data_IF_237704390916
#
_entry.id   IF_237704390916
#
_cell.length_a   1.000
_cell.length_b   1.000
_cell.length_c   1.000
_cell.angle_alpha   90.00
_cell.angle_beta   90.00
_cell.angle_gamma   90.00
#
_symmetry.space_group_name_H-M   'P 1'
#
loop_
_entity.id
_entity.type
_entity.pdbx_description
1 polymer ?
#
# COMPACT_ATOMS: atom_id res chain seq x y z
N UNK A 1 -30.25 30.22 -7.64
CA UNK A 1 -28.83 30.59 -7.86
C UNK A 1 -27.67 30.52 -7.00
N UNK A 2 -28.13 29.61 -6.13
CA UNK A 2 -26.84 30.12 -4.75
C UNK A 2 -25.88 29.14 -4.81
N UNK A 3 -26.12 28.18 -5.77
CA UNK A 3 -24.97 27.24 -5.42
C UNK A 3 -23.52 26.89 -5.84
N UNK A 4 -22.93 28.46 -6.63
CA UNK A 4 -21.82 27.80 -7.11
C UNK A 4 -20.57 28.80 -6.52
N UNK A 5 -20.88 29.33 -5.37
CA UNK A 5 -20.19 30.64 -4.22
C UNK A 5 -18.85 30.08 -4.02
N UNK A 6 -19.50 28.85 -3.06
CA UNK A 6 -18.55 28.20 -1.88
C UNK A 6 -17.32 27.03 -2.81
N UNK A 7 -17.25 26.83 -3.69
CA UNK A 7 -16.31 26.54 -4.35
C UNK A 7 -15.12 27.70 -5.06
N UNK A 8 -15.71 28.74 -5.51
CA UNK A 8 -14.59 29.60 -6.34
C UNK A 8 -13.75 30.02 -4.92
N UNK A 9 -14.35 30.53 -3.71
CA UNK A 9 -13.77 31.19 -2.17
C UNK A 9 -12.70 30.17 -1.72
N UNK A 10 -12.85 28.69 -2.01
CA UNK A 10 -11.90 27.51 -1.65
C UNK A 10 -10.85 27.66 -2.75
N UNK A 11 -11.29 27.88 -3.99
CA UNK A 11 -10.07 27.75 -5.24
C UNK A 11 -9.77 29.14 -5.14
N UNK A 12 -9.76 30.22 -4.98
CA UNK A 12 -9.44 31.83 -4.50
C UNK A 12 -8.21 31.19 -3.62
N UNK A 13 -8.79 31.31 -2.68
CA UNK A 13 -7.66 31.29 -1.67
C UNK A 13 -6.64 29.81 -1.42
N UNK A 14 -6.82 28.62 -1.51
CA UNK A 14 -5.25 27.82 -1.98
C UNK A 14 -4.95 28.63 -3.25
N UNK A 15 -4.63 29.52 -4.02
CA UNK A 15 -3.92 30.25 -4.32
C UNK A 15 -2.83 31.18 -3.49
N UNK A 16 -3.64 31.48 -2.57
CA UNK A 16 -3.04 32.61 -1.41
C UNK A 16 -2.31 31.92 -0.37
N UNK A 17 -1.09 31.73 -0.61
CA UNK A 17 -0.48 31.06 0.50
C UNK A 17 -0.01 31.57 1.98
N UNK A 18 -1.29 32.10 2.81
CA UNK A 18 -1.53 32.68 3.97
C UNK A 18 -0.88 31.29 4.69
N UNK A 19 0.40 31.41 5.06
CA UNK A 19 0.34 30.56 6.45
C UNK A 19 -0.37 30.82 7.40
N UNK A 20 -1.70 30.34 7.89
CA UNK A 20 -2.50 30.32 8.92
C UNK A 20 -1.20 30.03 9.97
N UNK A 21 -0.66 30.86 11.13
CA UNK A 21 0.27 30.26 12.02
C UNK A 21 0.45 29.17 12.56
N UNK A 22 1.00 27.74 12.19
CA UNK A 22 0.36 26.84 12.72
C UNK A 22 -0.51 25.82 12.52
N UNK A 23 -1.51 26.37 12.07
CA UNK A 23 -2.46 25.21 11.49
C UNK A 23 -2.55 25.17 10.37
N UNK A 24 -2.54 23.98 9.25
CA UNK A 24 -1.75 23.59 8.24
C UNK A 24 -3.09 23.77 7.72
N UNK A 25 -3.58 25.11 6.65
CA UNK A 25 -4.63 25.58 5.87
C UNK A 25 -4.71 24.44 4.92
N UNK A 26 -3.52 23.92 4.75
CA UNK A 26 -3.69 22.56 3.19
C UNK A 26 -4.24 21.62 4.01
N UNK A 27 -4.26 20.93 4.96
CA UNK A 27 -4.81 20.11 6.22
C UNK A 27 -6.46 20.36 5.62
N UNK A 28 -6.92 21.29 6.11
CA UNK A 28 -8.13 21.69 6.61
C UNK A 28 -8.97 21.69 5.03
N UNK A 29 -8.65 22.06 3.94
CA UNK A 29 -8.58 22.32 2.78
C UNK A 29 -8.76 21.03 2.08
N UNK A 30 -7.32 20.09 2.41
CA UNK A 30 -7.78 18.81 1.95
C UNK A 30 -8.87 18.00 2.02
N UNK A 31 -9.04 17.65 3.56
CA UNK A 31 -10.41 17.46 4.43
C UNK A 31 -11.82 18.11 3.85
N UNK A 32 -11.52 19.29 3.10
CA UNK A 32 -13.24 19.62 2.94
C UNK A 32 -13.48 19.48 1.27
N UNK A 33 -12.20 18.90 0.93
CA UNK A 33 -12.20 18.71 -0.12
C UNK A 33 -12.33 17.20 -0.78
N UNK A 34 -11.37 16.47 -0.08
CA UNK A 34 -11.97 14.89 -0.12
C UNK A 34 -13.04 14.57 0.15
N UNK A 35 -13.44 15.08 1.43
CA UNK A 35 -14.68 14.37 2.30
C UNK A 35 -15.74 15.05 1.84
N UNK A 36 -16.05 15.13 0.42
CA UNK A 36 -17.64 15.50 0.11
C UNK A 36 -18.85 14.38 0.55
N UNK A 37 -18.87 14.21 1.79
CA UNK A 37 -19.66 12.68 2.48
C UNK A 37 -20.73 13.53 2.07
N UNK A 38 -21.29 12.81 1.55
CA UNK A 38 -23.04 12.50 1.09
C UNK A 38 -23.11 12.85 -0.51
N UNK A 39 -22.35 13.15 -1.36
CA UNK A 39 -22.26 12.91 -2.88
C UNK A 39 -22.21 11.36 -2.79
N UNK A 40 -23.97 11.08 -3.29
CA UNK A 40 -24.01 9.79 -3.58
C UNK A 40 -23.27 9.67 -4.79
N UNK A 41 -22.53 8.87 -4.95
CA UNK A 41 -21.33 8.60 -6.03
C UNK A 41 -22.56 8.28 -7.28
N UNK A 42 -21.97 8.72 -8.43
CA UNK A 42 -22.78 8.95 -9.44
C UNK A 42 -22.34 7.34 -9.65
N UNK A 43 -23.31 6.33 -10.05
CA UNK A 43 -22.80 4.99 -10.24
C UNK A 43 -21.72 4.30 -11.35
N UNK A 44 -20.45 3.92 -11.05
CA UNK A 44 -19.86 4.11 -12.04
C UNK A 44 -18.32 5.35 -12.08
N UNK A 45 -18.29 5.91 -10.85
CA UNK A 45 -17.31 6.37 -10.67
C UNK A 45 -16.64 6.75 -9.53
N UNK A 46 -17.08 5.76 -8.36
CA UNK A 46 -16.02 6.05 -7.11
C UNK A 46 -14.51 6.14 -7.28
N UNK A 47 -14.13 7.09 -7.45
CA UNK A 47 -12.81 7.20 -7.85
C UNK A 47 -12.29 7.12 -6.42
N UNK A 48 -11.48 6.57 -6.22
CA UNK A 48 -10.81 6.22 -4.70
C UNK A 48 -10.60 7.33 -3.84
N UNK A 49 -10.47 8.05 -4.24
CA UNK A 49 -10.65 9.89 -3.27
C UNK A 49 -11.40 9.51 -2.42
N UNK A 50 -12.92 8.68 -2.82
CA UNK A 50 -14.14 9.07 -1.77
C UNK A 50 -14.16 7.55 -0.32
N UNK A 51 -13.02 7.03 -0.91
CA UNK A 51 -12.25 5.49 0.25
C UNK A 51 -11.75 6.33 1.87
N UNK A 52 -11.03 7.82 1.72
CA UNK A 52 -10.47 8.02 2.95
C UNK A 52 -11.69 8.37 4.12
N UNK A 53 -12.66 8.61 3.69
CA UNK A 53 -13.51 9.28 3.98
C UNK A 53 -14.53 7.94 5.08
N UNK A 54 -14.80 7.32 4.01
CA UNK A 54 -15.38 6.07 4.88
C UNK A 54 -14.47 4.87 5.44
N UNK A 55 -13.41 5.31 5.35
CA UNK A 55 -12.58 4.57 6.26
C UNK A 55 -12.62 5.21 7.80
N UNK A 56 -12.62 6.21 7.98
CA UNK A 56 -12.70 6.88 9.54
C UNK A 56 -14.39 6.75 10.10
N UNK A 57 -13.89 6.27 11.22
CA UNK A 57 -15.39 6.19 12.12
C UNK A 57 -15.11 4.86 12.99
N UNK A 58 -14.16 3.41 12.39
CA UNK A 58 -14.84 2.55 13.59
C UNK A 58 -13.75 3.00 14.92
N UNK A 59 -14.42 2.23 16.02
CA UNK A 59 -13.83 2.31 17.28
C UNK A 59 -12.75 1.47 17.40
N UNK A 60 -11.57 2.05 18.51
CA UNK A 60 -10.30 1.31 18.32
C UNK A 60 -10.16 0.95 19.77
N UNK A 61 -9.43 -0.12 20.53
CA UNK A 61 -10.06 -1.28 19.91
C UNK A 61 -11.22 -1.72 19.11
N UNK A 62 -11.17 -2.44 18.55
CA UNK A 62 -12.92 -2.56 17.95
C UNK A 62 -13.80 -2.80 19.60
N UNK A 63 -14.98 -2.41 19.78
CA UNK A 63 -15.74 -2.73 20.60
C UNK A 63 -15.87 -3.54 20.98
N UNK A 64 -15.97 -4.46 22.77
CA UNK A 64 -16.19 -5.70 22.95
C UNK A 64 -17.14 -6.79 21.96
N UNK A 65 -16.69 -7.75 21.02
CA UNK A 65 -17.12 -8.45 20.62
C UNK A 65 -16.91 -8.36 18.92
N UNK A 66 -16.54 -6.87 18.69
CA UNK A 66 -16.01 -6.64 17.09
C UNK A 66 -15.01 -7.10 17.01
N UNK A 67 -14.45 -7.17 15.69
CA UNK A 67 -13.50 -7.70 14.81
C UNK A 67 -12.26 -6.91 14.66
N UNK A 68 -11.33 -6.86 14.67
CA UNK A 68 -9.91 -5.88 14.10
C UNK A 68 -9.84 -6.13 12.95
N UNK A 69 -10.64 -7.01 11.71
CA UNK A 69 -10.68 -7.22 10.38
C UNK A 69 -11.42 -6.33 9.87
N UNK A 70 -12.67 -4.95 10.52
CA UNK A 70 -12.59 -4.19 9.73
C UNK A 70 -11.72 -2.77 10.16
N UNK A 71 -11.13 -2.70 11.23
CA UNK A 71 -9.97 -1.60 11.27
C UNK A 71 -8.75 -1.96 10.80
N UNK A 72 -8.21 -3.44 10.06
CA UNK A 72 -7.36 -3.38 9.30
C UNK A 72 -7.63 -2.68 7.85
N UNK A 73 -8.82 -3.73 7.32
CA UNK A 73 -9.22 -2.73 6.32
C UNK A 73 -9.41 -1.36 6.01
N UNK A 74 -9.65 -0.63 6.87
CA UNK A 74 -9.49 0.73 6.95
C UNK A 74 -8.09 1.60 7.16
N UNK A 75 -7.42 0.72 7.99
CA UNK A 75 -5.94 0.98 7.43
C UNK A 75 -5.50 0.96 6.38
N UNK A 76 -5.70 -0.31 5.91
CA UNK A 76 -5.38 -0.51 4.64
C UNK A 76 -5.58 0.47 3.68
N UNK A 77 -7.13 0.80 3.63
CA UNK A 77 -7.33 1.83 2.48
C UNK A 77 -6.87 3.06 2.78
N UNK A 78 -6.63 3.53 4.22
CA UNK A 78 -6.09 5.03 4.37
C UNK A 78 -4.55 4.52 3.79
N UNK A 79 -3.87 3.67 3.77
CA UNK A 79 -2.31 3.52 3.58
C UNK A 79 -2.08 3.53 2.12
N UNK A 80 -3.46 3.05 1.31
CA UNK A 80 -3.31 2.75 -0.30
C UNK A 80 -4.21 3.66 -1.15
N UNK A 81 -4.87 4.60 -0.14
CA UNK A 81 -5.79 5.66 -0.85
C UNK A 81 -4.44 6.68 -1.33
N UNK A 82 -3.93 6.83 -0.76
CA UNK A 82 -2.58 7.89 -0.52
C UNK A 82 -1.57 7.75 -0.48
N UNK A 83 -0.84 8.58 -1.49
CA UNK A 83 0.41 8.41 -1.12
C UNK A 83 1.03 8.90 -0.39
N UNK A 84 0.54 9.39 0.69
CA UNK A 84 0.92 10.20 2.07
C UNK A 84 -0.19 9.35 3.19
N UNK A 85 -1.10 8.62 2.84
CA UNK A 85 -1.81 8.22 3.91
C UNK A 85 -1.11 7.60 5.02
N UNK A 86 -1.65 8.50 6.49
CA UNK A 86 -1.15 7.83 7.87
C UNK A 86 -2.54 7.63 8.87
N UNK A 87 -2.39 6.38 8.80
CA UNK A 87 -3.09 5.83 9.78
C UNK A 87 -3.17 6.22 11.53
N UNK A 88 -4.13 7.23 11.65
CA UNK A 88 -3.66 7.66 13.68
C UNK A 88 -4.51 6.46 14.39
N UNK A 89 -4.72 5.94 15.23
CA UNK A 89 -4.93 5.57 16.54
C UNK A 89 -5.39 7.36 17.11
N UNK A 90 -6.33 7.44 17.80
CA UNK A 90 -6.94 8.64 18.62
C UNK A 90 -7.39 7.94 19.61
N UNK A 91 -6.71 8.29 20.29
CA UNK A 91 -7.33 7.74 22.16
C UNK A 91 -7.69 9.83 22.57
N UNK A 92 -8.98 9.77 23.63
CA UNK A 92 -9.40 10.71 24.35
C UNK A 92 -9.97 10.54 25.38
N UNK A 93 -10.22 11.28 26.44
CA UNK A 93 -11.54 11.19 27.46
C UNK A 93 -12.52 11.65 26.72
N UNK A 94 -13.93 11.25 26.90
CA UNK A 94 -14.72 12.22 26.00
C UNK A 94 -15.35 13.06 27.14
N UNK A 95 -15.24 12.57 28.27
CA UNK A 95 -15.88 13.56 29.54
C UNK A 95 -14.69 15.31 29.17
N UNK A 96 -13.59 14.86 29.56
CA UNK A 96 -12.81 16.06 30.20
C UNK A 96 -12.94 17.13 28.12
N UNK A 97 -12.51 16.16 27.17
CA UNK A 97 -12.71 16.70 25.87
C UNK A 97 -14.28 17.55 26.45
N UNK A 98 -15.39 17.06 26.10
CA UNK A 98 -16.60 18.29 26.55
C UNK A 98 -16.10 19.10 27.46
N UNK A 99 -15.92 18.97 28.22
CA UNK A 99 -15.46 19.86 29.05
C UNK A 99 -15.15 20.83 29.08
N UNK A 100 -13.82 20.62 28.14
CA UNK A 100 -12.57 21.47 27.83
C UNK A 100 -13.04 22.51 26.19
N UNK A 101 -13.95 21.94 25.36
CA UNK A 101 -15.07 22.68 24.45
C UNK A 101 -15.82 23.63 24.95
N UNK A 102 -16.49 23.79 26.52
CA UNK A 102 -17.71 24.21 26.76
C UNK A 102 -18.76 24.30 26.12
N UNK A 103 -19.16 22.45 25.81
CA UNK A 103 -20.55 22.04 24.69
C UNK A 103 -21.25 22.01 25.89
N UNK A 104 -22.49 22.84 26.19
CA UNK A 104 -23.59 22.36 26.82
C UNK A 104 -24.92 21.93 26.29
N UNK A 105 -25.24 21.27 25.29
CA UNK A 105 -25.75 20.54 24.84
C UNK A 105 -25.45 18.77 25.18
N UNK A 106 -26.89 17.98 24.48
CA UNK A 106 -26.85 16.93 25.10
C UNK A 106 -25.39 16.33 24.41
N UNK A 107 -24.47 15.94 25.21
CA UNK A 107 -23.07 15.24 24.65
C UNK A 107 -23.16 13.78 24.06
N UNK A 108 -22.97 14.35 22.73
CA UNK A 108 -22.90 12.44 21.76
C UNK A 108 -21.92 11.75 22.35
N UNK A 109 -22.22 10.28 22.16
CA UNK A 109 -21.33 9.29 22.03
C UNK A 109 -20.19 9.66 21.80
N UNK A 110 -19.40 9.75 22.15
CA UNK A 110 -18.12 9.20 20.75
C UNK A 110 -16.95 8.39 21.57
N UNK A 111 -16.83 7.04 21.04
CA UNK A 111 -15.82 6.36 21.27
C UNK A 111 -14.46 6.79 21.95
N UNK A 112 -13.69 5.85 22.97
CA UNK A 112 -12.70 6.18 23.52
C UNK A 112 -11.58 6.43 22.87
N UNK A 113 -11.49 5.62 21.93
CA UNK A 113 -10.67 5.32 20.58
C UNK A 113 -11.65 5.41 19.25
N UNK A 114 -10.40 5.30 18.57
CA UNK A 114 -10.90 5.59 17.06
C UNK A 114 -9.83 5.84 16.62
N UNK A 115 -10.34 5.09 14.95
CA UNK A 115 -9.00 4.88 13.68
C UNK A 115 -9.41 6.59 13.09
N UNK A 116 -8.40 6.61 12.27
CA UNK A 116 -8.45 8.01 11.11
C UNK A 116 -7.46 8.14 10.37
N UNK A 117 -8.08 8.80 9.31
CA UNK A 117 -6.66 8.54 7.92
C UNK A 117 -6.50 9.99 7.95
N UNK A 118 -5.20 10.39 7.75
CA UNK A 118 -4.25 11.61 7.59
C UNK A 118 -3.49 11.81 6.43
N UNK A 119 -3.87 12.85 5.23
CA UNK A 119 -2.34 12.79 4.92
C UNK A 119 -0.93 13.31 5.73
N UNK A 120 -0.23 12.19 5.02
CA UNK A 120 1.20 12.49 5.37
C UNK A 120 1.99 13.76 5.28
N UNK A 121 2.60 14.41 5.93
CA UNK A 121 3.33 15.69 4.71
C UNK A 121 2.49 16.92 4.97
N UNK A 122 1.01 16.77 5.18
CA UNK A 122 0.08 17.60 5.16
C UNK A 122 -0.90 18.35 6.14
N UNK A 123 -1.03 17.06 7.00
CA UNK A 123 -1.65 17.02 7.76
C UNK A 123 -0.08 16.87 9.23
N UNK A 124 0.13 18.26 9.73
CA UNK A 124 1.00 18.05 11.37
C UNK A 124 0.02 17.31 12.41
N UNK A 125 0.61 16.49 13.38
CA UNK A 125 0.35 16.37 14.23
C UNK A 125 -0.62 16.94 15.14
N UNK A 126 0.05 18.31 15.59
CA UNK A 126 -0.89 19.40 16.38
C UNK A 126 -2.13 19.68 15.69
N UNK A 127 -2.08 19.86 14.44
CA UNK A 127 -3.16 19.62 13.55
C UNK A 127 -4.22 19.18 13.48
N UNK A 128 -4.35 18.03 13.70
CA UNK A 128 -4.53 16.94 13.93
C UNK A 128 -5.18 16.68 14.93
N UNK A 129 -4.89 17.12 16.43
CA UNK A 129 -5.35 17.40 18.05
C UNK A 129 -6.46 18.30 18.02
N UNK A 130 -5.96 19.77 17.18
CA UNK A 130 -6.58 20.41 17.02
C UNK A 130 -7.93 20.25 16.02
N UNK A 131 -8.09 19.75 15.46
CA UNK A 131 -9.26 20.13 14.23
C UNK A 131 -10.14 18.66 14.37
N UNK A 132 -9.69 17.66 14.93
CA UNK A 132 -10.30 16.20 14.35
C UNK A 132 -11.70 16.05 15.10
N UNK A 133 -11.45 16.64 16.21
CA UNK A 133 -12.46 16.27 17.30
C UNK A 133 -13.61 17.25 17.41
N UNK A 134 -13.10 18.20 16.88
CA UNK A 134 -14.41 19.01 16.41
C UNK A 134 -15.35 18.80 14.91
N UNK A 135 -14.11 18.01 14.39
CA UNK A 135 -14.58 17.44 12.31
C UNK A 135 -15.32 16.14 12.97
N UNK A 136 -15.20 15.44 13.75
CA UNK A 136 -15.58 14.11 13.93
C UNK A 136 -17.09 14.24 14.57
N UNK A 137 -17.00 15.25 15.78
CA UNK A 137 -18.80 15.30 16.55
C UNK A 137 -19.18 15.84 15.17
N UNK A 138 -18.92 16.65 14.24
CA UNK A 138 -20.07 17.90 13.31
C UNK A 138 -20.51 16.55 12.50
N UNK A 139 -19.33 15.71 11.86
CA UNK A 139 -19.83 15.44 10.95
C UNK A 139 -20.39 13.07 10.86
N UNK A 140 -19.66 12.81 12.33
CA UNK A 140 -19.98 11.37 12.19
C UNK A 140 -21.68 11.20 13.51
N UNK A 141 -21.54 12.33 14.29
CA UNK A 141 -22.45 12.21 15.05
C UNK A 141 -24.12 13.28 14.33
N UNK A 142 -23.43 14.06 13.75
CA UNK A 142 -24.46 15.29 13.48
C UNK A 142 -25.48 14.83 11.93
N UNK A 143 -24.80 13.75 11.28
CA UNK A 143 -25.46 13.60 10.03
C UNK A 143 -25.62 14.77 9.21
N UNK A 144 -25.20 15.69 9.36
CA UNK A 144 -25.43 17.05 7.88
C UNK A 144 -23.93 17.51 7.78
N UNK A 145 -23.20 17.09 6.90
CA UNK A 145 -21.71 18.02 7.17
C UNK A 145 -21.86 19.28 6.14
N UNK A 146 -23.39 19.97 5.69
CA UNK A 146 -23.64 21.02 4.93
C UNK A 146 -23.77 22.11 6.41
N UNK A 147 -24.12 21.27 7.44
CA UNK A 147 -24.91 22.38 8.59
C UNK A 147 -23.66 22.49 9.09
N UNK A 148 -22.39 22.94 8.68
CA UNK A 148 -21.00 22.88 9.35
C UNK A 148 -20.67 24.03 9.61
N UNK A 149 -20.18 25.29 9.98
CA UNK A 149 -19.78 26.70 9.87
C UNK A 149 -18.42 25.75 10.10
N UNK A 150 -17.53 25.30 9.15
CA UNK A 150 -16.35 25.03 9.55
C UNK A 150 -14.99 26.14 9.85
N UNK A 151 -15.59 27.78 9.48
CA UNK A 151 -14.80 28.75 9.53
C UNK A 151 -14.62 29.02 11.01
N UNK A 152 -15.71 29.09 11.48
CA UNK A 152 -16.15 29.16 13.09
C UNK A 152 -15.33 28.57 14.28
N UNK A 153 -15.23 27.41 13.48
CA UNK A 153 -14.59 25.96 14.69
C UNK A 153 -13.07 25.98 14.03
N UNK A 154 -12.29 26.32 13.25
CA UNK A 154 -10.87 26.77 12.81
C UNK A 154 -10.77 27.56 13.22
N UNK A 155 -11.70 29.55 13.47
CA UNK A 155 -11.62 30.02 14.12
C UNK A 155 -11.20 30.08 15.86
N UNK A 156 -12.29 29.06 16.59
CA UNK A 156 -12.38 28.67 18.08
C UNK A 156 -11.27 27.91 18.13
N UNK A 157 -10.58 26.53 17.15
CA UNK A 157 -9.61 26.36 17.76
C UNK A 157 -7.76 27.20 17.54
N UNK A 158 -7.99 28.17 16.51
CA UNK A 158 -7.01 29.14 16.53
C UNK A 158 -7.16 30.08 18.01
N UNK A 159 -7.94 30.46 18.67
CA UNK A 159 -8.29 31.89 19.63
C UNK A 159 -7.75 30.53 20.91
N UNK A 160 -8.22 29.40 21.12
CA UNK A 160 -8.01 28.10 21.96
C UNK A 160 -6.01 28.31 21.83
N UNK A 161 -5.53 27.75 20.63
CA UNK A 161 -3.91 27.66 20.44
C UNK A 161 -3.57 29.02 21.25
N UNK A 162 -3.86 30.56 20.51
CA UNK A 162 -3.27 31.82 20.47
C UNK A 162 -2.96 32.21 22.43
N UNK A 163 -4.06 31.20 22.63
CA UNK A 163 -4.33 31.67 23.99
C UNK A 163 -3.17 30.17 25.26
N UNK A 164 -2.07 29.67 24.34
CA UNK A 164 -1.34 28.76 24.52
C UNK A 164 -2.14 27.82 25.57
N UNK A 165 -3.61 27.30 25.27
CA UNK A 165 -4.04 26.29 25.89
C UNK A 165 -3.19 24.88 24.57
N UNK A 166 -3.34 24.05 26.14
CA UNK A 166 -3.48 22.40 24.69
C UNK A 166 -4.83 22.31 24.22
N UNK A 167 -4.97 21.29 23.10
CA UNK A 167 -6.12 20.28 23.09
C UNK A 167 -7.10 20.26 23.94
N UNK A 168 -8.49 20.77 24.06
CA UNK A 168 -9.05 20.13 25.18
C UNK A 168 -9.23 18.93 25.36
N UNK A 169 -8.82 18.43 26.63
CA UNK A 169 -9.12 16.37 26.58
C UNK A 169 -7.62 16.23 26.47
N UNK A 170 -7.99 14.94 27.04
CA UNK A 170 -6.48 13.91 27.13
C UNK A 170 -5.99 13.28 25.68
N UNK A 171 -5.73 14.27 24.71
CA UNK A 171 -5.45 13.32 23.29
C UNK A 171 -4.49 13.06 23.46
N UNK A 172 -4.07 11.49 22.98
CA UNK A 172 -3.08 10.85 22.17
C UNK A 172 -2.83 10.52 20.54
N UNK A 173 -2.02 10.39 20.19
CA UNK A 173 -2.15 10.15 19.18
C UNK A 173 -1.57 9.08 18.74
N UNK A 174 -1.88 7.88 18.62
CA UNK A 174 -0.55 6.58 18.13
C UNK A 174 -0.58 6.16 16.88
N UNK A 175 0.56 6.18 16.22
CA UNK A 175 1.18 6.63 14.92
C UNK A 175 1.89 5.80 14.69
N UNK A 176 2.63 5.23 13.66
CA UNK A 176 4.00 4.88 12.92
C UNK A 176 4.02 3.38 12.65
N UNK A 177 5.08 3.00 12.83
CA UNK A 177 5.16 1.35 12.28
C UNK A 177 4.74 0.14 13.17
N UNK A 178 5.59 0.36 14.67
CA UNK A 178 5.10 -0.56 15.37
C UNK A 178 2.89 -0.41 16.00
N UNK A 179 2.47 0.64 15.35
CA UNK A 179 0.75 0.55 15.75
C UNK A 179 0.67 -0.39 14.58
N UNK A 180 0.71 0.46 13.50
CA UNK A 180 0.22 -0.83 12.28
C UNK A 180 0.50 -2.22 12.23
N UNK A 181 1.54 -2.49 12.55
CA UNK A 181 2.10 -3.86 12.87
C UNK A 181 1.32 -4.89 13.89
N UNK A 182 1.17 -4.19 14.95
CA UNK A 182 0.03 -4.28 16.25
C UNK A 182 -1.84 -4.67 15.21
N UNK A 183 -2.20 -3.77 14.58
CA UNK A 183 -2.93 -4.14 14.19
C UNK A 183 -3.39 -5.30 13.13
N UNK A 184 -2.15 -5.05 12.12
CA UNK A 184 -2.08 -6.40 11.18
C UNK A 184 -1.52 -7.76 12.18
N UNK A 185 -1.38 -7.73 13.33
CA UNK A 185 -0.46 -8.98 14.56
C UNK A 185 -1.96 -9.26 14.73
N UNK A 186 -3.11 -8.24 15.44
CA UNK A 186 -4.26 -8.58 15.90
C UNK A 186 -5.34 -9.17 14.92
N UNK A 187 -5.36 -8.95 13.84
CA UNK A 187 -6.10 -8.82 12.55
C UNK A 187 -5.98 -10.39 11.53
N UNK A 188 -5.13 -10.40 12.25
CA UNK A 188 -4.47 -12.12 10.99
C UNK A 188 -4.80 -12.66 12.47
N UNK A 189 -4.46 -12.83 13.74
CA UNK A 189 -4.78 -13.54 14.83
C UNK A 189 -5.91 -14.15 14.25
N UNK A 190 -7.02 -13.13 14.32
CA UNK A 190 -8.39 -13.15 14.24
C UNK A 190 -9.00 -14.17 13.25
N UNK A 191 -8.65 -13.94 12.13
CA UNK A 191 -8.68 -14.71 10.94
C UNK A 191 -8.50 -15.88 10.98
N UNK A 192 -7.20 -16.31 11.95
CA UNK A 192 -6.89 -17.42 11.68
C UNK A 192 -7.49 -18.29 12.59
N UNK A 193 -7.71 -17.60 13.86
CA UNK A 193 -8.84 -18.74 14.89
C UNK A 193 -9.75 -18.53 14.57
N UNK A 194 -10.64 -18.40 13.12
CA UNK A 194 -11.41 -18.76 12.60
C UNK A 194 -11.41 -19.98 11.42
N UNK A 195 -10.24 -20.14 11.25
CA UNK A 195 -10.09 -21.15 10.35
C UNK A 195 -10.76 -22.52 10.76
N UNK A 196 -11.69 -23.40 9.79
CA UNK A 196 -11.72 -24.31 10.58
C UNK A 196 -10.84 -25.11 11.01
N UNK A 197 -11.01 -26.30 11.95
CA UNK A 197 -10.01 -27.62 12.11
C UNK A 197 -10.70 -28.87 12.13
N UNK A 198 -9.85 -29.52 11.84
CA UNK A 198 -7.99 -29.62 11.07
C UNK A 198 -8.16 -28.48 9.47
N UNK A 199 -7.64 -27.80 9.53
CA UNK A 199 -7.38 -26.67 8.38
C UNK A 199 -7.27 -27.77 7.33
N UNK A 200 -7.88 -27.20 5.89
CA UNK A 200 -7.70 -28.16 4.73
C UNK A 200 -6.22 -28.25 4.01
N UNK A 201 -5.81 -29.12 3.71
CA UNK A 201 -4.64 -28.68 2.72
C UNK A 201 -4.20 -28.19 1.89
N UNK A 202 -3.68 -27.49 1.83
CA UNK A 202 -3.37 -26.24 0.55
C UNK A 202 -1.70 -26.27 -0.13
N UNK A 203 -1.56 -26.45 -1.32
CA UNK A 203 -0.15 -26.23 -1.81
C UNK A 203 -0.11 -24.71 -2.50
N UNK A 204 1.09 -24.71 -2.50
CA UNK A 204 1.75 -23.31 -3.35
C UNK A 204 2.81 -23.87 -3.99
N UNK A 205 3.06 -22.74 -5.21
CA UNK A 205 4.70 -21.97 -5.42
C UNK A 205 4.58 -20.86 -5.41
N UNK A 206 5.80 -20.46 -4.68
CA UNK A 206 6.66 -19.30 -4.50
C UNK A 206 7.85 -19.47 -5.67
N UNK A 207 7.30 -18.15 -7.08
CA UNK A 207 8.27 -17.23 -7.36
C UNK A 207 9.01 -16.39 -6.67
N UNK A 208 9.79 -16.29 -6.80
CA UNK A 208 11.12 -15.90 -6.42
C UNK A 208 12.11 -15.14 -7.68
N UNK A 209 11.28 -13.47 -8.21
CA UNK A 209 11.61 -13.34 -9.52
C UNK A 209 12.02 -11.88 -9.31
N UNK A 210 13.76 -11.74 -9.79
CA UNK A 210 14.14 -10.26 -10.42
C UNK A 210 15.49 -10.50 -10.45
N UNK A 211 16.32 -8.75 -10.05
CA UNK A 211 17.43 -9.02 -10.10
C UNK A 211 18.30 -9.20 -8.62
N UNK A 212 19.68 -9.89 -8.81
CA UNK A 212 19.94 -9.92 -7.33
C UNK A 212 20.30 -8.89 -6.46
N UNK A 213 20.14 -7.81 -6.73
CA UNK A 213 20.38 -6.70 -6.06
C UNK A 213 20.78 -7.05 -4.57
N UNK A 214 19.97 -6.82 -3.75
CA UNK A 214 20.13 -7.23 -2.49
C UNK A 214 19.83 -9.35 -1.70
N UNK A 215 19.61 -9.99 -2.75
CA UNK A 215 19.75 -11.10 -1.84
C UNK A 215 20.80 -11.90 -1.52
N UNK A 216 21.61 -11.33 -1.61
CA UNK A 216 23.49 -11.57 -0.99
C UNK A 216 23.29 -11.17 0.38
N UNK A 217 22.22 -10.36 0.63
CA UNK A 217 22.12 -9.55 2.19
C UNK A 217 21.51 -10.86 3.01
N UNK A 218 22.36 -11.24 4.05
CA UNK A 218 21.22 -11.97 4.84
C UNK A 218 20.14 -11.92 5.58
N UNK A 219 20.26 -10.29 5.96
CA UNK A 219 19.06 -9.60 6.33
C UNK A 219 17.74 -10.02 5.05
N UNK A 220 17.91 -9.98 4.18
CA UNK A 220 16.93 -10.37 3.24
C UNK A 220 16.44 -11.80 2.94
N UNK A 221 17.63 -12.59 2.80
CA UNK A 221 17.05 -14.10 2.47
C UNK A 221 16.69 -14.74 3.93
N UNK A 222 16.92 -14.31 5.10
CA UNK A 222 16.63 -14.68 6.25
C UNK A 222 14.89 -14.44 6.52
N UNK A 223 14.93 -13.17 5.77
CA UNK A 223 13.21 -12.27 6.00
C UNK A 223 12.61 -12.85 5.07
N UNK A 224 12.95 -13.10 3.39
CA UNK A 224 12.31 -14.14 2.85
C UNK A 224 12.08 -15.52 3.47
N UNK A 225 12.85 -16.11 4.22
CA UNK A 225 12.55 -17.47 4.71
C UNK A 225 11.45 -17.57 6.05
N UNK A 226 11.64 -16.78 6.49
CA UNK A 226 10.84 -16.25 7.97
C UNK A 226 9.92 -16.09 7.65
N UNK A 227 9.78 -14.34 7.22
CA UNK A 227 8.43 -14.31 7.11
C UNK A 227 7.40 -14.02 5.52
N UNK A 228 8.11 -14.63 4.66
CA UNK A 228 7.30 -15.14 3.82
C UNK A 228 7.08 -16.80 3.45
N UNK A 229 7.93 -17.04 3.11
CA UNK A 229 8.14 -19.02 3.27
C UNK A 229 7.38 -19.80 4.11
N UNK A 230 8.38 -19.38 5.30
CA UNK A 230 7.85 -19.67 6.69
C UNK A 230 5.91 -20.04 6.64
N UNK A 231 5.89 -18.47 6.86
CA UNK A 231 4.63 -17.38 7.60
C UNK A 231 3.51 -18.27 6.92
N UNK A 232 3.27 -18.74 5.44
CA UNK A 232 2.57 -18.87 4.91
C UNK A 232 1.81 -20.69 4.96
N UNK A 233 1.95 -20.99 5.67
CA UNK A 233 1.64 -22.38 6.61
C UNK A 233 1.18 -23.18 5.18
N UNK A 234 1.77 -23.15 4.10
CA UNK A 234 1.58 -24.60 2.63
C UNK A 234 1.73 -25.68 3.77
N UNK A 235 0.97 -26.64 3.52
CA UNK A 235 1.08 -27.81 3.44
C UNK A 235 1.79 -28.73 2.50
N UNK A 236 2.36 -28.21 1.45
CA UNK A 236 2.82 -28.58 0.48
C UNK A 236 3.63 -26.89 -0.46
N UNK A 237 5.01 -27.15 -0.31
CA UNK A 237 5.40 -25.72 -1.12
C UNK A 237 6.51 -26.00 -1.89
N UNK A 238 6.38 -25.49 -3.30
CA UNK A 238 7.47 -25.33 -3.88
C UNK A 238 8.05 -24.06 -4.23
N UNK A 239 9.47 -23.90 -4.27
CA UNK A 239 10.13 -22.76 -4.56
C UNK A 239 10.78 -22.65 -6.22
N UNK A 240 11.00 -21.56 -6.34
CA UNK A 240 11.19 -21.30 -7.90
C UNK A 240 11.94 -20.08 -7.90
N UNK A 241 13.46 -20.05 -8.16
CA UNK A 241 14.27 -18.69 -8.31
C UNK A 241 14.78 -18.01 -9.54
N UNK A 242 14.35 -17.44 -10.30
CA UNK A 242 14.69 -17.24 -11.51
C UNK A 242 15.12 -15.54 -11.43
N UNK A 243 16.26 -15.80 -11.79
CA UNK A 243 17.15 -14.57 -11.69
C UNK A 243 18.41 -14.73 -12.89
N UNK A 244 19.04 -13.39 -12.62
CA UNK A 244 20.06 -13.04 -13.25
C UNK A 244 21.53 -12.98 -12.67
N UNK A 245 22.13 -14.23 -12.55
CA UNK A 245 23.76 -14.21 -11.78
C UNK A 245 24.62 -13.69 -12.76
N UNK A 246 25.63 -13.47 -13.49
CA UNK A 246 26.82 -12.71 -14.00
C UNK A 246 27.27 -12.07 -14.74
N UNK A 247 28.11 -11.72 -15.73
CA UNK A 247 28.64 -10.76 -16.73
C UNK A 247 27.72 -9.96 -17.44
N UNK A 248 26.29 -10.51 -17.94
CA UNK A 248 25.34 -10.14 -19.36
C UNK A 248 24.33 -9.07 -19.14
N UNK A 249 24.45 -8.02 -17.63
CA UNK A 249 24.11 -7.07 -17.46
C UNK A 249 24.90 -5.61 -18.41
N UNK A 250 23.96 -5.10 -19.41
CA UNK A 250 24.61 -3.91 -19.74
C UNK A 250 26.06 -2.81 -19.09
N UNK A 251 27.08 -2.10 -19.45
CA UNK A 251 28.07 -1.94 -18.50
C UNK A 251 26.92 -0.15 -18.04
N UNK A 252 26.14 0.02 -18.56
CA UNK A 252 25.59 1.04 -18.21
C UNK A 252 24.68 1.06 -17.17
N UNK A 253 24.25 0.39 -16.80
CA UNK A 253 23.69 -0.87 -15.61
C UNK A 253 24.64 -1.18 -14.38
N UNK A 254 25.71 -1.42 -14.44
CA UNK A 254 26.32 -2.05 -13.79
C UNK A 254 26.77 -1.11 -12.73
N UNK A 255 26.90 0.08 -13.11
CA UNK A 255 26.88 1.40 -11.37
C UNK A 255 25.52 1.45 -10.42
N UNK A 256 24.91 1.15 -10.97
CA UNK A 256 23.69 1.25 -10.24
C UNK A 256 23.31 -0.51 -9.50
N UNK A 257 23.73 -1.57 -10.27
CA UNK A 257 23.65 -2.97 -9.37
C UNK A 257 24.79 -3.51 -9.48
N UNK A 258 25.38 -3.55 -8.06
CA UNK A 258 26.55 -4.16 -8.44
C UNK A 258 26.62 -5.93 -8.61
N UNK A 259 27.36 -6.56 -9.58
CA UNK A 259 27.25 -7.72 -9.97
C UNK A 259 27.14 -9.04 -8.86
N UNK A 260 26.56 -9.48 -8.65
CA UNK A 260 26.24 -10.52 -7.93
C UNK A 260 26.79 -12.01 -8.44
N UNK A 261 27.99 -12.52 -7.96
CA UNK A 261 28.24 -13.50 -8.55
C UNK A 261 27.66 -14.88 -7.59
N UNK A 262 27.54 -16.11 -8.17
CA UNK A 262 26.74 -17.16 -7.33
C UNK A 262 27.54 -17.68 -6.02
N UNK A 263 28.85 -17.02 -5.83
CA UNK A 263 29.61 -16.91 -4.74
C UNK A 263 28.52 -16.27 -3.43
N UNK A 264 28.20 -14.68 -3.87
CA UNK A 264 27.39 -13.70 -3.23
C UNK A 264 26.07 -14.32 -2.87
N UNK A 265 25.80 -15.39 -3.94
CA UNK A 265 24.02 -15.55 -3.23
C UNK A 265 23.80 -17.43 -2.52
N UNK A 266 25.34 -17.97 -2.45
CA UNK A 266 25.35 -19.09 -2.03
C UNK A 266 24.78 -19.94 -0.91
N UNK A 267 24.91 -18.56 -0.03
CA UNK A 267 23.94 -18.50 1.53
C UNK A 267 22.69 -18.37 1.22
N UNK A 268 22.31 -17.32 -0.01
CA UNK A 268 21.00 -17.36 0.44
C UNK A 268 19.83 -19.01 -0.18
N UNK A 269 20.69 -19.13 -1.39
CA UNK A 269 20.58 -20.88 -1.78
C UNK A 269 20.21 -21.67 -0.70
N UNK A 270 21.15 -21.92 0.29
CA UNK A 270 20.94 -22.50 1.21
C UNK A 270 20.12 -22.56 2.32
N UNK A 271 19.36 -20.98 2.33
CA UNK A 271 18.38 -20.68 3.75
C UNK A 271 16.67 -20.91 2.66
N UNK A 272 17.14 -20.19 1.48
CA UNK A 272 15.50 -20.48 0.75
C UNK A 272 15.64 -21.54 0.19
N UNK A 273 16.58 -22.21 -0.11
CA UNK A 273 16.28 -24.29 -0.74
C UNK A 273 15.76 -24.13 -1.56
N UNK A 274 15.64 -22.77 -2.96
CA UNK A 274 14.71 -23.23 -3.93
C UNK A 274 14.80 -25.16 -4.69
N UNK A 275 13.60 -25.48 -5.13
CA UNK A 275 13.56 -26.61 -5.59
C UNK A 275 13.74 -26.65 -7.34
N UNK A 276 14.24 -25.55 -7.74
CA UNK A 276 14.32 -24.73 -9.10
C UNK A 276 14.91 -23.86 -9.09
N UNK A 277 16.08 -23.65 -9.90
CA UNK A 277 17.20 -22.05 -9.94
C UNK A 277 17.33 -22.48 -11.56
N UNK A 278 16.60 -21.05 -11.88
CA UNK A 278 16.72 -21.13 -13.50
C UNK A 278 17.39 -19.42 -13.65
N UNK A 279 18.53 -19.46 -14.03
CA UNK A 279 19.60 -18.47 -14.52
C UNK A 279 19.32 -18.34 -15.45
N UNK A 280 18.81 -17.15 -16.06
CA UNK A 280 18.33 -16.38 -17.46
C UNK A 280 19.08 -15.08 -17.57
N UNK A 281 20.06 -15.10 -19.22
CA UNK A 281 20.56 -14.65 -19.07
C UNK A 281 19.35 -13.21 -20.29
N UNK A 282 18.57 -12.37 -19.44
CA UNK A 282 17.80 -11.36 -20.09
C UNK A 282 18.06 -10.17 -20.87
N UNK A 283 18.51 -10.39 -21.88
CA UNK A 283 18.66 -9.45 -22.84
C UNK A 283 17.62 -8.29 -22.92
N UNK A 284 17.99 -7.31 -22.60
CA UNK A 284 16.99 -6.12 -22.81
C UNK A 284 16.46 -6.73 -24.53
N UNK A 285 15.30 -7.08 -24.18
CA UNK A 285 13.86 -6.99 -25.19
C UNK A 285 13.80 -5.86 -26.11
N UNK A 286 14.20 -5.63 -27.54
CA UNK A 286 13.13 -4.16 -27.95
C UNK A 286 12.06 -4.48 -28.51
N UNK A 287 11.53 -3.44 -28.34
CA UNK A 287 9.93 -3.64 -29.01
C UNK A 287 9.68 -4.74 -30.35
N UNK A 288 8.59 -5.35 -30.24
CA UNK A 288 8.41 -6.72 -31.32
C UNK A 288 8.68 -5.97 -32.23
N UNK A 289 9.33 -6.35 -33.41
CA UNK A 289 9.86 -5.69 -34.78
C UNK A 289 8.80 -5.15 -35.85
N UNK A 290 7.51 -5.98 -35.54
CA UNK A 290 6.67 -5.31 -36.54
C UNK A 290 5.59 -4.40 -35.84
N UNK A 291 5.98 -3.72 -34.61
CA UNK A 291 5.39 -2.71 -33.93
C UNK A 291 6.94 -1.54 -33.91
N UNK A 292 6.50 0.03 -34.46
CA UNK A 292 6.79 1.18 -34.18
C UNK A 292 6.43 1.80 -32.68
N UNK A 293 7.44 1.09 -31.63
CA UNK A 293 7.21 2.07 -30.50
C UNK A 293 7.75 3.45 -30.45
N UNK A 294 7.09 4.69 -29.73
CA UNK A 294 7.48 5.76 -29.28
C UNK A 294 8.70 5.14 -28.61
N UNK A 295 9.88 6.47 -28.49
CA UNK A 295 11.20 6.21 -28.53
C UNK A 295 11.84 6.32 -27.12
N UNK A 296 10.61 6.02 -26.30
CA UNK A 296 11.05 5.67 -24.41
C UNK A 296 9.95 4.33 -24.33
N UNK A 297 10.87 3.43 -24.90
CA UNK A 297 10.56 2.40 -24.40
C UNK A 297 11.28 1.46 -23.31
N UNK A 298 10.76 1.16 -22.22
CA UNK A 298 11.83 0.54 -21.08
C UNK A 298 11.44 -0.89 -21.36
N UNK A 299 13.07 -1.13 -21.88
CA UNK A 299 13.53 -2.71 -22.43
C UNK A 299 13.28 -3.06 -21.10
N UNK A 300 13.56 -2.59 -19.95
CA UNK A 300 13.75 -3.45 -18.30
C UNK A 300 12.47 -4.49 -18.05
N UNK A 301 11.32 -3.29 -18.28
CA UNK A 301 9.94 -3.80 -17.97
C UNK A 301 9.93 -5.20 -18.86
N UNK A 302 9.98 -5.50 -20.54
CA UNK A 302 9.93 -6.74 -20.86
C UNK A 302 10.73 -7.66 -20.06
N UNK A 303 11.94 -7.49 -19.94
CA UNK A 303 12.76 -8.57 -19.21
C UNK A 303 12.63 -8.80 -17.86
N UNK A 304 11.76 -7.87 -16.87
CA UNK A 304 11.34 -8.40 -15.81
C UNK A 304 10.12 -9.22 -16.13
N UNK A 305 9.12 -8.63 -17.33
CA UNK A 305 8.25 -9.82 -17.81
C UNK A 305 8.26 -11.25 -18.30
N UNK A 306 9.43 -11.03 -18.82
CA UNK A 306 10.37 -12.80 -19.58
C UNK A 306 10.41 -13.87 -18.45
N UNK A 307 11.34 -12.62 -17.19
CA UNK A 307 11.66 -14.06 -16.18
C UNK A 307 10.24 -14.31 -15.47
N UNK A 308 9.18 -13.79 -15.24
CA UNK A 308 7.97 -14.13 -14.82
C UNK A 308 7.33 -14.70 -15.62
N UNK A 309 7.41 -14.99 -17.10
CA UNK A 309 6.79 -15.51 -17.99
C UNK A 309 7.50 -17.40 -17.66
N UNK A 310 8.79 -17.22 -17.42
CA UNK A 310 9.69 -18.34 -17.38
C UNK A 310 9.41 -19.18 -15.84
N UNK A 311 8.93 -18.15 -14.79
CA UNK A 311 8.58 -18.84 -13.42
C UNK A 311 6.99 -19.62 -14.05
N UNK A 312 6.55 -19.42 -14.81
CA UNK A 312 5.13 -20.04 -15.13
C UNK A 312 5.24 -21.00 -15.73
N UNK A 313 6.16 -21.34 -16.69
CA UNK A 313 6.75 -22.22 -17.40
C UNK A 313 7.25 -23.50 -16.36
N UNK A 314 8.06 -23.23 -15.45
CA UNK A 314 8.28 -24.26 -14.17
C UNK A 314 7.40 -24.54 -13.58
N UNK A 315 6.48 -23.64 -12.77
CA UNK A 315 5.30 -23.58 -12.37
C UNK A 315 4.50 -25.20 -12.54
N UNK A 316 3.96 -25.05 -14.02
CA UNK A 316 3.30 -26.24 -14.60
C UNK A 316 4.14 -27.09 -15.05
N UNK A 317 5.47 -27.35 -15.08
CA UNK A 317 5.86 -28.13 -15.17
C UNK A 317 6.43 -29.30 -13.64
N UNK A 318 6.16 -28.39 -12.62
CA UNK A 318 5.77 -29.12 -11.27
C UNK A 318 4.44 -29.62 -10.85
N UNK A 319 3.64 -28.94 -11.56
CA UNK A 319 2.16 -29.34 -11.42
C UNK A 319 2.01 -30.41 -12.33
N UNK A 320 2.82 -30.69 -13.48
CA UNK A 320 2.39 -31.93 -14.12
C UNK A 320 3.15 -32.88 -13.56
N UNK A 321 3.91 -32.53 -13.35
CA UNK A 321 5.01 -33.73 -12.47
C UNK A 321 4.56 -34.60 -11.12
N UNK A 322 3.62 -33.78 -10.02
CA UNK A 322 2.42 -34.13 -9.17
C UNK A 322 1.43 -34.21 -9.77
N UNK A 323 0.80 -34.60 -11.01
CA UNK A 323 -0.28 -34.69 -11.60
C UNK A 323 -1.32 -33.96 -10.70
N UNK A 324 -1.38 -32.35 -9.97
CA UNK A 324 -2.13 -31.75 -9.11
C UNK A 324 -1.64 -29.84 -9.28
N UNK A 325 -2.72 -29.41 -9.73
CA UNK A 325 -2.10 -27.40 -9.82
C UNK A 325 -2.02 -26.91 -8.53
N UNK A 326 -1.26 -26.45 -8.33
CA UNK A 326 -0.95 -25.58 -7.03
C UNK A 326 -2.44 -24.90 -6.66
N UNK A 327 -2.93 -24.86 -5.22
CA UNK A 327 -3.80 -23.36 -4.94
C UNK A 327 -3.84 -22.15 -5.23
N UNK A 328 -2.15 -22.29 -4.48
CA UNK A 328 -2.05 -20.39 -4.65
C UNK A 328 -0.19 -20.50 -5.39
N UNK A 329 -0.38 -19.30 -6.54
CA UNK A 329 1.25 -18.72 -6.64
C UNK A 329 1.04 -17.74 -6.03
N UNK A 330 2.69 -17.45 -5.52
CA UNK A 330 3.24 -16.39 -4.92
C UNK A 330 4.33 -15.59 -5.77
N UNK A 331 3.93 -14.51 -6.28
CA UNK A 331 5.28 -13.96 -6.78
C UNK A 331 6.35 -12.93 -5.95
N UNK A 332 7.27 -12.94 -5.94
CA UNK A 332 8.23 -12.33 -4.81
C UNK A 332 9.50 -12.03 -5.71
N UNK A 333 9.77 -10.13 -5.70
CA UNK A 333 11.22 -9.71 -5.88
C UNK A 333 12.50 -10.54 -5.32
N UNK A 334 13.21 -10.86 -5.83
CA UNK A 334 14.71 -10.80 -5.10
C UNK A 334 15.10 -9.88 -4.15
N UNK A 335 14.56 -8.96 -3.85
CA UNK A 335 14.82 -7.71 -3.47
C UNK A 335 13.55 -7.41 -1.99
N UNK A 336 12.99 -7.97 -1.51
CA UNK A 336 11.68 -7.99 -0.85
C UNK A 336 12.17 -8.17 0.18
N UNK A 337 11.59 -6.85 1.31
CA UNK A 337 11.47 -7.23 2.38
C UNK A 337 10.73 -6.91 3.32
N UNK A 338 10.29 -7.65 4.45
CA UNK A 338 8.48 -7.99 4.99
C UNK A 338 8.88 -7.43 6.30
N UNK A 339 8.36 -6.58 6.79
CA UNK A 339 8.67 -6.37 7.96
C UNK A 339 7.91 -6.93 9.74
N UNK A 340 6.60 -7.80 8.51
CA UNK A 340 5.91 -8.91 9.43
C UNK A 340 6.16 -10.03 8.75
N UNK A 341 5.60 -11.43 9.50
CA UNK A 341 5.02 -12.27 8.47
C UNK A 341 4.34 -12.04 7.58
N UNK A 342 3.71 -13.00 6.87
CA UNK A 342 2.60 -12.75 5.83
C UNK A 342 1.33 -13.32 6.80
N UNK A 343 1.75 -14.57 7.24
CA UNK A 343 0.45 -15.20 7.80
C UNK A 343 -0.09 -16.28 7.47
N UNK A 344 -0.72 -17.26 7.68
CA UNK A 344 -1.44 -18.39 6.87
C UNK A 344 -2.23 -17.64 5.61
N UNK A 345 -1.58 -18.54 4.43
CA UNK A 345 -2.19 -18.12 3.65
C UNK A 345 -3.67 -18.52 3.16
N UNK A 346 -4.27 -19.41 4.43
CA UNK A 346 -5.89 -19.58 4.03
C UNK A 346 -6.72 -18.57 4.87
N UNK A 347 -6.05 -17.66 5.31
CA UNK A 347 -6.93 -16.35 5.50
C UNK A 347 -7.29 -15.28 4.44
N UNK A 348 -6.35 -15.68 3.50
CA UNK A 348 -6.87 -15.10 2.39
C UNK A 348 -7.91 -15.33 1.16
N UNK A 349 -8.55 -14.56 0.58
CA UNK A 349 -9.95 -14.56 -0.46
C UNK A 349 -9.31 -15.32 -1.76
N UNK A 350 -9.62 -16.47 -2.03
CA UNK A 350 -9.42 -17.39 -3.01
C UNK A 350 -9.61 -16.44 -4.28
N UNK A 351 -10.85 -15.66 -4.18
CA UNK A 351 -11.40 -15.23 -5.53
C UNK A 351 -10.83 -13.75 -5.52
N UNK A 352 -9.73 -13.53 -4.84
CA UNK A 352 -8.71 -12.44 -5.47
C UNK A 352 -7.96 -12.41 -5.37
N UNK A 353 -7.03 -11.86 -6.65
CA UNK A 353 -5.69 -11.78 -6.67
C UNK A 353 -5.19 -10.60 -5.17
N UNK A 354 -3.88 -10.66 -4.29
CA UNK A 354 -3.80 -9.94 -3.18
C UNK A 354 -2.22 -9.59 -3.70
N UNK A 355 -2.19 -8.18 -3.45
CA UNK A 355 -1.00 -7.40 -4.18
C UNK A 355 -1.37 -6.15 -3.53
N UNK A 356 0.07 -5.64 -3.13
CA UNK A 356 0.69 -3.96 -2.85
C UNK A 356 0.12 -3.08 -3.55
N UNK A 357 -0.82 -2.13 -3.29
CA UNK A 357 -0.75 -0.86 -3.87
C UNK A 357 0.33 -0.06 -3.66
N UNK A 358 1.11 -0.08 -5.26
CA UNK A 358 2.32 0.96 -4.68
C UNK A 358 1.82 2.47 -4.25
N UNK A 359 3.16 3.33 -4.40
CA UNK A 359 2.58 4.51 -4.51
C UNK A 359 1.05 5.44 -5.78
N UNK A 360 1.35 4.58 -6.61
CA UNK A 360 0.94 5.33 -7.32
C UNK A 360 -0.57 4.86 -8.24
N UNK A 361 -1.29 3.99 -7.05
CA UNK A 361 -2.67 3.43 -6.98
C UNK A 361 -2.86 2.27 -8.16
N UNK A 362 -1.53 1.64 -8.74
CA UNK A 362 -1.43 0.20 -9.87
C UNK A 362 -1.15 -0.68 -8.89
N UNK A 363 -1.93 -1.97 -9.17
CA UNK A 363 -1.01 -3.03 -8.74
C UNK A 363 0.65 -3.43 -9.09
N UNK A 364 0.96 -3.13 -8.01
CA UNK A 364 3.07 -2.94 -8.03
C UNK A 364 3.42 -4.84 -8.21
N UNK A 365 3.90 -5.08 -8.91
CA UNK A 365 4.80 -5.81 -9.02
C UNK A 365 6.13 -5.97 -8.59
N UNK A 366 5.95 -5.95 -7.09
CA UNK A 366 6.69 -6.58 -6.48
C UNK A 366 6.72 -7.69 -5.38
N UNK A 367 4.84 -8.11 -5.03
CA UNK A 367 4.79 -8.95 -4.68
C UNK A 367 3.78 -9.16 -4.81
N UNK A 368 2.88 -10.49 -5.48
CA UNK A 368 1.65 -10.85 -5.45
C UNK A 368 1.47 -12.06 -4.79
N UNK A 369 0.00 -12.48 -4.37
CA UNK A 369 -0.83 -13.80 -4.18
C UNK A 369 -1.81 -13.93 -4.77
N UNK A 370 -1.47 -14.84 -5.18
CA UNK A 370 -2.36 -15.48 -6.88
C UNK A 370 -3.16 -16.76 -6.40
N UNK A 371 -4.35 -16.72 -6.34
CA UNK A 371 -4.82 -18.08 -6.58
C UNK A 371 -5.02 -18.42 -7.65
N UNK A 372 -4.64 -19.45 -7.68
CA UNK A 372 -4.50 -20.39 -9.16
C UNK A 372 -5.02 -20.15 -10.55
N UNK A 373 -6.18 -19.75 -10.51
CA UNK A 373 -6.64 -19.70 -11.68
C UNK A 373 -6.55 -18.34 -12.13
N UNK A 374 -5.79 -16.91 -11.59
CA UNK A 374 -5.52 -16.13 -11.94
C UNK A 374 -4.39 -15.78 -12.65
N UNK A 375 -3.33 -17.02 -12.06
CA UNK A 375 -1.89 -17.30 -12.40
C UNK A 375 -1.58 -17.02 -13.54
N UNK A 376 -2.18 -17.52 -14.84
CA UNK A 376 -1.58 -17.47 -16.20
C UNK A 376 -1.71 -16.16 -16.45
N UNK A 377 -2.78 -15.15 -16.12
CA UNK A 377 -3.45 -13.99 -16.83
C UNK A 377 -2.34 -12.76 -16.39
N UNK A 378 -1.89 -13.28 -14.72
CA UNK A 378 -1.23 -12.35 -13.99
C UNK A 378 0.51 -12.70 -14.68
N UNK A 379 0.73 -13.88 -14.91
CA UNK A 379 2.09 -14.12 -15.66
C UNK A 379 2.55 -13.87 -16.90
N UNK A 380 1.33 -13.65 -17.77
CA UNK A 380 1.28 -13.40 -19.80
C UNK A 380 1.24 -11.95 -19.15
N UNK A 381 1.83 -11.14 -18.43
CA UNK A 381 1.10 -9.45 -18.47
C UNK A 381 2.04 -8.90 -19.85
N UNK A 382 3.53 -9.47 -20.20
CA UNK A 382 4.56 -9.43 -21.24
C UNK A 382 3.48 -9.39 -22.69
N UNK A 383 2.53 -10.14 -22.72
CA UNK A 383 1.63 -10.54 -24.09
C UNK A 383 0.67 -9.44 -24.20
N UNK A 384 0.16 -8.76 -22.82
CA UNK A 384 -0.77 -7.91 -23.12
C UNK A 384 -0.24 -6.53 -24.29
N UNK A 385 -0.52 -7.07 -25.24
CA UNK A 385 -0.64 -6.36 -26.58
C UNK A 385 -1.69 -5.90 -27.18
N UNK A 386 -2.47 -4.95 -26.37
CA UNK A 386 -3.36 -4.19 -27.13
C UNK A 386 -2.25 -3.16 -27.50
N UNK A 387 -3.43 -2.79 -28.78
CA UNK A 387 -3.17 -1.42 -29.48
C UNK A 387 -2.09 -0.56 -29.28
N UNK A 388 -1.71 -0.30 -27.80
CA UNK A 388 -1.42 0.26 -27.15
C UNK A 388 0.27 -0.05 -26.27
N UNK A 389 0.53 -1.29 -27.19
CA UNK A 389 1.93 -1.84 -26.61
C UNK A 389 3.04 -1.29 -27.21
N UNK A 390 2.81 0.65 -27.92
CA UNK A 390 3.44 1.47 -28.08
C UNK A 390 2.97 2.96 -27.79
N UNK A 391 3.25 2.53 -26.10
CA UNK A 391 2.72 3.94 -25.27
C UNK A 391 2.78 5.06 -26.13
N UNK A 392 1.57 5.70 -26.07
CA UNK A 392 1.36 7.14 -26.22
C UNK A 392 1.68 7.71 -25.02
N UNK A 393 2.41 8.40 -24.93
CA UNK A 393 3.40 9.20 -23.63
C UNK A 393 2.70 10.65 -23.03
N UNK A 394 1.12 10.64 -23.40
CA UNK A 394 0.23 11.80 -22.36
C UNK A 394 0.55 11.81 -21.75
N UNK A 395 1.29 12.08 -20.61
CA UNK A 395 1.90 12.09 -19.16
C UNK A 395 0.48 12.66 -18.28
N UNK A 396 -0.47 13.02 -18.17
CA UNK A 396 -1.42 13.30 -17.67
C UNK A 396 -2.30 12.36 -17.08
N UNK A 397 -2.29 11.03 -17.47
CA UNK A 397 -3.54 10.02 -17.37
C UNK A 397 -2.40 8.69 -16.79
N UNK A 398 -1.09 8.86 -16.83
CA UNK A 398 -0.33 7.09 -16.14
C UNK A 398 0.53 8.08 -14.93
N UNK A 399 -0.50 7.70 -13.41
CA UNK A 399 0.22 7.68 -12.29
C UNK A 399 1.61 6.99 -12.20
N UNK A 400 1.53 5.85 -12.49
CA UNK A 400 2.39 4.43 -12.08
C UNK A 400 3.93 4.09 -12.97
N UNK A 401 4.79 3.87 -12.54
CA UNK A 401 5.85 3.41 -13.23
C UNK A 401 5.16 2.35 -14.63
N UNK A 402 5.94 2.20 -15.62
CA UNK A 402 5.02 1.39 -16.45
C UNK A 402 5.06 -0.07 -16.91
N UNK A 403 5.57 -0.37 -15.85
CA UNK A 403 5.09 -2.26 -15.43
C UNK A 403 4.05 -2.27 -14.67
N UNK A 404 4.05 -1.20 -13.53
CA UNK A 404 2.70 -1.96 -12.74
C UNK A 404 1.33 -1.24 -13.55
N UNK A 405 1.48 -0.37 -14.80
CA UNK A 405 0.38 -0.27 -15.36
C UNK A 405 0.05 -1.03 -16.25
N UNK A 406 0.96 -1.30 -16.75
CA UNK A 406 0.83 -2.87 -17.92
C UNK A 406 0.12 -3.71 -17.14
N UNK A 407 0.52 -4.22 -16.33
CA UNK A 407 -0.14 -5.22 -15.12
C UNK A 407 -1.63 -4.97 -14.95
N UNK A 408 -1.97 -3.70 -14.23
CA UNK A 408 -3.30 -3.28 -14.22
C UNK A 408 -3.95 -3.17 -15.34
N UNK A 409 -3.87 -3.12 -16.77
CA UNK A 409 -4.57 -3.25 -18.18
C UNK A 409 -4.42 -4.32 -18.19
N UNK A 410 -3.56 -5.50 -18.21
CA UNK A 410 -3.33 -7.44 -18.22
C UNK A 410 -5.19 -7.69 -17.25
N UNK A 411 -4.58 -7.21 -15.95
CA UNK A 411 -5.87 -7.59 -14.76
C UNK A 411 -6.98 -6.84 -15.21
N UNK A 412 -7.33 -5.19 -15.78
CA UNK A 412 -8.33 -5.17 -16.04
C UNK A 412 -9.41 -5.52 -17.02
N UNK A 413 -8.74 -5.60 -18.38
CA UNK A 413 -9.02 -6.66 -19.56
C UNK A 413 -9.39 -7.90 -19.23
N UNK A 414 -8.62 -8.63 -18.39
CA UNK A 414 -9.56 -9.85 -17.90
C UNK A 414 -10.48 -10.31 -16.55
N UNK A 415 -10.82 -8.90 -16.20
CA UNK A 415 -11.47 -8.75 -15.22
C UNK A 415 -11.42 -9.38 -13.85
N UNK A 416 -9.93 -9.47 -13.59
CA UNK A 416 -9.29 -10.00 -12.06
C UNK A 416 -9.73 -9.58 -10.94
N UNK A 417 -10.35 -10.12 -10.10
CA UNK A 417 -10.61 -9.17 -8.89
C UNK A 417 -8.89 -8.68 -8.42
N UNK A 418 -8.82 -7.58 -7.95
CA UNK A 418 -8.09 -7.51 -7.22
C UNK A 418 -8.25 -6.88 -5.58
N UNK A 419 -7.61 -7.84 -4.84
CA UNK A 419 -7.83 -7.12 -3.15
C UNK A 419 -6.45 -6.59 -2.50
N UNK A 420 -6.32 -5.27 -2.48
CA UNK A 420 -5.60 -4.84 -1.86
C UNK A 420 -5.30 -4.37 -0.25
N UNK A 421 -3.78 -4.89 -0.11
CA UNK A 421 -2.90 -5.07 1.42
C UNK A 421 -2.06 -4.20 1.35
N UNK A 422 -1.93 -4.05 2.85
CA UNK A 422 -0.39 -3.05 3.30
C UNK A 422 0.64 -2.99 3.07
N UNK A 423 1.32 -2.09 2.64
CA UNK A 423 2.70 -2.73 2.70
C UNK A 423 3.16 -2.49 3.46
N UNK A 424 3.34 -3.50 4.44
CA UNK A 424 4.37 -4.32 5.31
C UNK A 424 6.26 -4.74 4.63
N UNK A 425 5.97 -4.87 3.35
CA UNK A 425 6.98 -5.10 2.37
C UNK A 425 7.27 -4.06 1.88
N UNK A 426 8.72 -3.85 1.88
CA UNK A 426 9.39 -2.86 1.00
C UNK A 426 10.31 -3.24 0.61
N UNK A 427 11.06 -2.99 -0.86
CA UNK A 427 12.37 -3.10 -0.83
C UNK A 427 13.41 -2.89 -0.32
N UNK A 428 14.42 -3.70 0.18
CA UNK A 428 15.58 -3.78 1.12
C UNK A 428 15.96 -1.88 0.87
N UNK A 429 16.16 -1.60 -0.57
CA UNK A 429 16.91 -0.58 -0.30
C UNK A 429 16.11 1.15 0.00
N UNK A 430 14.68 0.92 0.15
CA UNK A 430 14.10 1.76 1.22
C UNK A 430 14.01 1.43 2.65
N UNK A 431 14.37 0.33 2.98
CA UNK A 431 14.37 0.00 4.57
C UNK A 431 16.01 0.29 4.88
N UNK A 432 16.94 0.10 4.39
CA UNK A 432 18.36 0.41 4.30
C UNK A 432 18.20 1.92 4.32
N UNK A 433 18.03 2.91 3.71
CA UNK A 433 17.83 3.67 3.64
C UNK A 433 16.91 4.86 4.78
N UNK A 434 15.83 3.93 5.43
CA UNK A 434 14.99 4.51 6.46
C UNK A 434 15.37 3.93 7.73
N UNK A 435 16.18 2.92 7.81
CA UNK A 435 16.51 2.05 9.22
C UNK A 435 18.15 1.96 9.25
N UNK A 436 18.82 1.92 8.35
CA UNK A 436 20.44 2.07 8.91
C UNK A 436 21.02 3.59 8.55
N UNK A 437 20.52 4.31 7.75
CA UNK A 437 20.75 5.70 8.01
C UNK A 437 19.88 6.76 8.96
N UNK A 438 20.73 7.05 9.98
CA UNK A 438 19.28 8.02 10.75
C UNK A 438 19.41 9.27 9.99
N UNK A 439 17.82 9.70 10.65
CA UNK A 439 17.27 10.86 9.42
C UNK A 439 18.25 12.08 9.45
N UNK A 440 19.28 12.16 10.81
CA UNK A 440 19.78 13.05 10.75
C UNK A 440 20.89 13.53 9.67
N UNK A 441 21.47 12.88 9.20
CA UNK A 441 22.00 12.26 7.87
C UNK A 441 21.62 12.93 6.52
N UNK A 442 20.26 12.90 6.60
CA UNK A 442 19.61 13.21 5.44
C UNK A 442 19.97 14.93 5.00
N UNK A 443 20.95 14.74 4.08
CA UNK A 443 20.92 16.58 3.62
C UNK A 443 19.59 16.54 2.60
N UNK A 444 18.52 17.44 2.64
CA UNK A 444 17.66 17.42 1.90
C UNK A 444 18.00 18.29 0.66
N UNK A 445 18.96 17.64 0.38
CA UNK A 445 19.33 18.26 -1.45
C UNK A 445 19.58 17.51 -2.44
N UNK A 446 19.88 16.23 -1.85
CA UNK A 446 19.38 15.23 -3.32
C UNK A 446 17.83 15.50 -3.59
N UNK A 447 18.01 16.47 -4.27
CA UNK A 447 16.65 16.66 -5.05
C UNK A 447 16.34 15.16 -6.07
N UNK A 448 15.35 14.77 -6.03
CA UNK A 448 14.82 13.62 -7.17
C UNK A 448 14.00 14.52 -7.97
N UNK A 449 15.28 14.17 -9.29
CA UNK A 449 14.52 14.92 -10.39
C UNK A 449 13.77 13.94 -10.80
N UNK A 450 12.59 14.52 -11.05
CA UNK A 450 12.00 12.69 -12.14
C UNK A 450 12.35 12.89 -13.56
#
# INVERSE_FOLDING_TARGET
>A
MTRCRLSLLLAALAGCGAQIDGLDASCIAWWSRQCRWGALAVEGTSTEDDSACAATGQAFPPSPGATWAPVLDQMLRCTAGFYEGRYLEIRLNPEELWRGWRFEHPRPHIPESFGLCVPRGRCRESAVKWLLVPLFWLYVVGGHPDSVDHWAFVELARQLKAAGGEPPGSLSLITGTQHKEHIYDQAMREKEAQLPVPAPAVSGAVCIAGHPRSIGDPKVYQNLRTNLLDSLSFSELSTILVTEFGDHAPESERSQNPRRSWADAADALKVISPDVVVNIPVLLEGPPPDRKCHVKYPPACNAQWRRLEMCMTYILALEQQRSRAFDWIIRVRTDMFFSKPVGNIRVFDLDKVHMPVGSWTDPHDTFAMLPRQYAAIYFSTRQYAGTDYCWNYSRENVRSDDCCYRLRLQLEKHQVPVKRFALFWQPWEEVDRYIVRPPDTWDGKKKYSP
#
